data_IF_636102683570
#
_entry.id   IF_636102683570
#
_cell.length_a   1.000
_cell.length_b   1.000
_cell.length_c   1.000
_cell.angle_alpha   90.00
_cell.angle_beta   90.00
_cell.angle_gamma   90.00
#
_symmetry.space_group_name_H-M   'P 1'
#
loop_
_entity.id
_entity.type
_entity.pdbx_description
1 polymer ?
#
# COMPACT_ATOMS: atom_id res chain seq x y z
N UNK A 1 10.88 23.08 34.56
CA UNK A 1 11.07 22.86 33.41
C UNK A 1 10.95 21.55 32.73
N UNK A 2 12.14 20.34 32.84
CA UNK A 2 12.60 19.68 32.63
C UNK A 2 11.83 17.92 32.88
N UNK A 3 10.83 18.46 33.67
CA UNK A 3 9.66 17.34 34.00
C UNK A 3 8.79 17.36 32.85
N UNK A 4 8.27 18.40 32.56
CA UNK A 4 7.40 19.42 31.64
C UNK A 4 8.00 18.24 30.19
N UNK A 5 9.43 18.79 29.98
CA UNK A 5 9.80 17.79 28.32
C UNK A 5 10.28 16.60 29.00
N UNK A 6 10.15 15.55 29.50
CA UNK A 6 10.13 14.12 30.33
C UNK A 6 8.87 13.77 29.96
N UNK A 7 7.90 13.90 29.87
CA UNK A 7 6.37 14.29 29.61
C UNK A 7 5.90 14.18 28.67
N UNK A 8 6.22 15.16 28.41
CA UNK A 8 5.47 15.80 26.89
C UNK A 8 6.35 15.68 25.43
N UNK A 9 7.62 15.45 25.58
CA UNK A 9 7.92 14.80 24.25
C UNK A 9 7.58 13.10 24.19
N UNK A 10 7.58 12.15 24.73
CA UNK A 10 7.17 10.91 24.58
C UNK A 10 5.57 10.95 24.20
N UNK A 11 4.69 11.83 25.12
CA UNK A 11 3.25 11.65 24.78
C UNK A 11 3.50 12.67 23.69
N UNK A 12 3.52 13.52 22.86
CA UNK A 12 3.65 13.74 21.46
C UNK A 12 4.02 12.88 20.40
N UNK A 13 5.37 12.22 20.40
CA UNK A 13 5.81 11.09 19.58
C UNK A 13 4.25 10.18 19.29
N UNK A 14 3.60 9.62 20.33
CA UNK A 14 2.78 8.13 20.76
C UNK A 14 1.37 8.68 20.42
N UNK A 15 1.07 10.15 19.98
CA UNK A 15 -0.28 10.66 19.51
C UNK A 15 -0.02 11.08 18.26
N UNK A 16 1.38 11.44 17.40
CA UNK A 16 1.84 11.64 16.15
C UNK A 16 2.10 10.42 15.48
N UNK A 17 2.46 9.15 16.42
CA UNK A 17 2.17 8.19 15.56
C UNK A 17 0.69 7.72 15.28
N UNK A 18 0.02 7.74 16.46
CA UNK A 18 -1.41 7.21 16.28
C UNK A 18 -2.22 7.89 15.44
N UNK A 19 -2.02 8.96 15.09
CA UNK A 19 -2.52 9.96 13.99
C UNK A 19 -2.09 8.92 12.78
N UNK A 20 -0.40 8.77 12.66
CA UNK A 20 -0.10 8.62 11.05
C UNK A 20 -0.57 7.14 10.82
N UNK A 21 -0.69 6.10 11.88
CA UNK A 21 -1.15 4.75 11.69
C UNK A 21 -2.71 4.85 11.37
N UNK A 22 -3.31 5.96 12.04
CA UNK A 22 -4.94 5.67 12.50
C UNK A 22 -4.98 4.54 13.59
N UNK A 23 -4.83 4.81 14.22
CA UNK A 23 -4.80 3.74 15.18
C UNK A 23 -6.10 4.10 15.81
N UNK A 24 -7.14 2.61 16.30
CA UNK A 24 -8.11 2.64 17.09
C UNK A 24 -8.01 1.90 18.36
N UNK A 25 -7.95 2.66 19.87
CA UNK A 25 -7.85 1.81 20.93
C UNK A 25 -9.45 0.76 20.29
N UNK A 26 -9.01 -0.54 20.38
CA UNK A 26 -10.05 -1.30 21.09
C UNK A 26 -10.10 -2.18 22.52
N UNK A 27 -11.08 -2.00 23.50
CA UNK A 27 -10.74 -2.59 24.29
C UNK A 27 -9.88 -2.38 25.73
N UNK A 28 -9.42 -2.71 26.85
CA UNK A 28 -9.46 -2.12 27.74
C UNK A 28 -7.76 -2.48 28.21
N UNK A 29 -7.75 -3.40 27.70
CA UNK A 29 -6.22 -4.40 27.41
C UNK A 29 -5.28 -3.60 26.84
N UNK A 30 -6.03 -3.31 26.09
CA UNK A 30 -4.72 -2.20 24.84
C UNK A 30 -4.51 -0.60 25.41
N UNK A 31 -5.76 -0.11 26.11
CA UNK A 31 -5.50 1.06 26.99
C UNK A 31 -4.59 0.80 28.33
N UNK A 32 -4.53 -0.09 28.72
CA UNK A 32 -3.44 -0.58 29.37
C UNK A 32 -2.18 -1.01 29.38
N UNK A 33 -1.71 -1.74 28.40
CA UNK A 33 -0.39 -1.86 27.61
C UNK A 33 -0.17 -0.39 26.99
N UNK A 34 -0.90 0.61 26.13
CA UNK A 34 -0.30 1.79 26.00
C UNK A 34 -0.18 2.47 27.29
N UNK A 35 -0.82 2.74 28.21
CA UNK A 35 0.07 2.85 29.25
C UNK A 35 1.23 2.76 30.29
N UNK A 36 1.18 1.16 30.09
CA UNK A 36 2.75 0.68 30.60
C UNK A 36 3.82 1.28 29.50
N UNK A 37 3.69 1.25 28.25
CA UNK A 37 4.90 1.33 27.35
C UNK A 37 5.24 3.04 27.28
N UNK A 38 4.20 3.62 27.79
CA UNK A 38 4.18 5.12 28.06
C UNK A 38 5.28 5.08 29.14
N UNK A 39 4.79 4.90 29.98
CA UNK A 39 5.34 4.60 31.60
C UNK A 39 6.89 4.38 30.94
N UNK A 40 7.05 3.30 30.53
CA UNK A 40 8.87 2.82 30.01
C UNK A 40 9.29 3.52 29.21
N UNK A 41 9.06 4.49 28.66
CA UNK A 41 9.66 5.60 27.49
C UNK A 41 9.75 6.82 28.40
N UNK A 42 9.10 6.90 29.34
CA UNK A 42 9.21 8.29 30.40
C UNK A 42 10.25 7.91 31.37
N UNK A 43 10.41 6.70 31.71
CA UNK A 43 11.44 6.10 32.40
C UNK A 43 12.52 6.07 31.44
N UNK A 44 12.54 5.77 30.55
CA UNK A 44 14.25 5.72 29.36
C UNK A 44 14.79 6.86 29.12
N UNK A 45 13.22 8.25 29.41
CA UNK A 45 14.09 9.66 29.34
C UNK A 45 14.88 9.84 30.51
N UNK A 46 14.46 9.42 31.38
CA UNK A 46 14.44 10.12 32.61
C UNK A 46 15.85 9.50 33.03
N UNK A 47 16.35 7.98 32.51
CA UNK A 47 17.38 7.24 32.57
C UNK A 47 18.66 7.96 31.72
N UNK A 48 18.16 8.20 30.70
CA UNK A 48 19.37 8.79 29.29
C UNK A 48 19.61 10.03 29.49
N UNK A 49 18.39 11.11 30.33
CA UNK A 49 19.01 12.14 30.56
C UNK A 49 19.89 12.27 31.91
N UNK A 50 20.01 11.77 33.10
CA UNK A 50 20.33 10.94 33.85
C UNK A 50 22.08 10.93 33.75
N UNK A 51 22.51 10.10 32.75
CA UNK A 51 23.96 9.69 32.28
C UNK A 51 24.17 10.46 30.71
N UNK A 52 23.64 11.13 30.24
CA UNK A 52 24.38 12.64 29.33
C UNK A 52 25.15 11.73 28.18
N UNK A 53 24.87 10.37 27.88
CA UNK A 53 25.57 9.96 26.86
C UNK A 53 24.91 10.00 25.47
N UNK A 54 25.69 11.14 24.66
CA UNK A 54 24.34 10.70 23.41
C UNK A 54 24.54 9.60 22.33
N UNK A 55 25.53 8.66 22.76
CA UNK A 55 24.76 6.87 22.22
C UNK A 55 24.01 6.55 22.81
N UNK A 56 23.18 6.38 24.04
CA UNK A 56 22.63 6.51 24.84
C UNK A 56 21.25 6.71 24.08
N UNK A 57 21.19 8.09 23.96
CA UNK A 57 19.94 8.55 23.45
C UNK A 57 19.85 8.45 22.13
N UNK A 58 20.60 8.05 21.55
CA UNK A 58 20.04 7.13 20.16
C UNK A 58 19.57 5.65 20.26
N UNK A 59 20.40 4.86 21.02
CA UNK A 59 19.78 3.85 21.67
C UNK A 59 18.14 3.85 21.76
N UNK A 60 18.17 5.11 22.84
CA UNK A 60 16.92 4.83 23.65
C UNK A 60 15.83 5.51 22.78
N UNK A 61 15.77 5.77 21.65
CA UNK A 61 14.97 6.27 20.55
C UNK A 61 14.56 4.96 19.32
N UNK A 62 15.58 4.07 19.53
CA UNK A 62 15.39 2.91 18.59
C UNK A 62 14.42 1.83 20.05
N UNK A 63 15.13 2.14 20.77
CA UNK A 63 14.04 1.15 22.12
C UNK A 63 12.47 2.25 22.06
N UNK A 64 12.70 3.00 22.10
CA UNK A 64 10.99 3.80 21.79
C UNK A 64 10.24 3.06 20.43
N UNK A 65 10.94 3.46 19.51
CA UNK A 65 10.38 2.86 18.33
C UNK A 65 9.71 1.67 18.34
N UNK A 66 10.82 0.72 18.89
CA UNK A 66 10.21 -0.76 19.22
C UNK A 66 8.98 -0.83 19.74
N UNK A 67 8.95 0.02 20.65
CA UNK A 67 7.57 0.10 21.24
C UNK A 67 6.14 0.39 20.87
N UNK A 68 6.50 1.92 20.12
CA UNK A 68 5.89 2.12 19.39
C UNK A 68 4.90 1.35 18.29
N UNK A 69 6.04 0.08 17.65
CA UNK A 69 5.71 -0.68 16.71
C UNK A 69 4.80 -1.69 17.35
N UNK A 70 5.44 -2.47 18.71
CA UNK A 70 4.83 -3.16 19.46
C UNK A 70 3.19 -2.79 20.23
N UNK A 71 2.79 -1.32 20.44
CA UNK A 71 1.53 -1.05 20.50
C UNK A 71 0.66 -0.87 19.31
N UNK A 72 1.48 -0.73 17.99
CA UNK A 72 0.54 -0.52 16.79
C UNK A 72 0.09 -2.19 16.24
N UNK A 73 1.46 -2.78 16.56
CA UNK A 73 0.79 -4.19 16.11
C UNK A 73 -0.58 -4.92 16.26
N UNK A 74 -1.14 -4.27 17.36
CA UNK A 74 -2.81 -4.49 18.05
C UNK A 74 -3.69 -3.69 17.16
N UNK A 75 -3.09 -2.94 16.06
CA UNK A 75 -4.29 -2.43 15.32
C UNK A 75 -4.80 -3.01 13.94
N UNK A 76 -3.92 -4.42 14.08
CA UNK A 76 -3.94 -5.30 12.51
C UNK A 76 -3.70 -4.78 11.34
N UNK A 77 -2.43 -3.50 11.19
CA UNK A 77 -1.95 -3.16 10.49
C UNK A 77 -0.92 -3.61 9.68
N UNK A 78 -0.62 -4.00 8.68
CA UNK A 78 0.62 -3.87 7.97
C UNK A 78 2.13 -3.86 8.86
N UNK A 79 2.86 -4.51 9.36
CA UNK A 79 3.97 -4.23 10.38
C UNK A 79 5.16 -3.13 9.36
N UNK A 80 4.93 -3.46 7.71
CA UNK A 80 5.90 -2.26 7.14
C UNK A 80 5.24 -0.52 7.27
N UNK A 81 3.51 -0.74 7.85
CA UNK A 81 3.40 0.53 7.68
C UNK A 81 3.56 1.07 9.17
N UNK A 82 3.98 0.13 10.34
CA UNK A 82 3.88 0.48 11.54
C UNK A 82 5.22 0.60 11.82
N UNK A 83 6.34 -0.15 10.42
CA UNK A 83 7.65 0.49 11.07
C UNK A 83 7.73 1.59 10.67
N UNK A 84 7.08 1.82 9.39
CA UNK A 84 7.56 3.53 8.62
C UNK A 84 7.14 4.66 9.30
N UNK A 85 5.76 4.23 9.87
CA UNK A 85 5.49 5.12 10.72
C UNK A 85 5.89 5.87 11.90
N UNK A 86 7.06 4.70 13.03
CA UNK A 86 7.81 4.93 14.15
C UNK A 86 9.36 5.28 13.18
N UNK A 87 9.59 4.97 12.34
CA UNK A 87 11.09 5.96 11.73
C UNK A 87 10.64 7.35 11.33
N UNK A 88 9.04 7.88 10.74
CA UNK A 88 9.01 9.06 10.86
C UNK A 88 9.08 9.62 12.20
N UNK A 89 8.22 9.12 13.22
CA UNK A 89 8.06 9.73 14.52
C UNK A 89 10.65 9.71 14.74
N UNK A 90 10.92 8.85 15.14
CA UNK A 90 12.09 9.02 15.19
C UNK A 90 13.07 9.59 14.33
N UNK A 91 12.72 9.96 13.25
CA UNK A 91 13.75 10.77 12.59
C UNK A 91 13.32 12.22 13.01
N UNK A 92 11.89 12.71 13.26
CA UNK A 92 11.36 14.23 13.41
C UNK A 92 12.17 14.34 14.97
N UNK A 93 12.10 13.36 15.91
CA UNK A 93 12.48 13.40 17.09
C UNK A 93 14.06 13.78 17.26
N UNK A 94 14.89 12.97 16.21
CA UNK A 94 16.42 12.97 16.22
C UNK A 94 16.65 14.65 15.16
N UNK A 95 16.07 14.85 14.94
CA UNK A 95 15.98 16.24 13.44
C UNK A 95 15.58 17.43 14.98
N UNK A 96 14.82 17.35 15.68
CA UNK A 96 14.28 18.51 16.93
C UNK A 96 15.82 18.47 17.86
N UNK A 97 16.29 17.12 18.02
CA UNK A 97 17.74 17.03 19.14
C UNK A 97 18.74 17.71 18.15
N UNK A 98 18.87 17.40 16.97
CA UNK A 98 19.62 17.95 15.96
C UNK A 98 20.18 19.45 16.02
N UNK A 99 18.88 20.22 15.66
CA UNK A 99 18.31 21.48 15.48
C UNK A 99 19.23 22.28 16.71
N UNK A 100 18.22 21.60 18.08
CA UNK A 100 18.67 22.06 19.25
C UNK A 100 20.24 22.23 19.88
N UNK A 101 20.67 20.96 19.93
CA UNK A 101 22.56 21.00 19.96
C UNK A 101 22.56 21.67 18.90
N UNK A 102 22.50 22.39 17.06
CA UNK A 102 23.21 23.38 16.55
C UNK A 102 22.74 24.61 16.85
N UNK A 103 21.85 24.81 17.21
CA UNK A 103 21.72 26.60 18.29
C UNK A 103 22.40 26.38 19.25
N UNK A 104 22.51 25.51 19.95
CA UNK A 104 23.23 26.11 21.42
C UNK A 104 24.55 25.87 21.21
N UNK A 105 25.12 25.36 20.44
CA UNK A 105 26.21 25.40 19.75
C UNK A 105 27.16 27.40 19.09
N UNK A 106 26.12 26.98 18.10
CA UNK A 106 25.86 28.54 17.43
C UNK A 106 25.94 29.48 18.30
N UNK A 107 25.22 29.80 19.41
CA UNK A 107 24.98 31.04 20.46
C UNK A 107 25.21 30.43 21.28
N UNK A 108 26.08 29.73 22.28
CA UNK A 108 26.46 29.53 23.49
C UNK A 108 25.11 29.75 24.42
N UNK A 109 24.12 28.61 24.18
CA UNK A 109 22.86 28.96 24.88
C UNK A 109 23.03 28.18 26.11
N UNK A 110 21.98 28.48 26.92
CA UNK A 110 21.83 28.05 28.83
C UNK A 110 21.16 26.80 27.88
N UNK A 111 21.03 25.71 29.31
CA UNK A 111 20.52 24.32 29.24
C UNK A 111 18.63 25.00 28.79
N UNK A 112 18.59 25.91 29.57
CA UNK A 112 17.10 26.36 29.83
C UNK A 112 16.54 27.13 28.58
N UNK A 113 17.64 27.90 27.73
CA UNK A 113 16.59 28.10 26.64
C UNK A 113 16.69 27.40 25.29
N UNK A 114 17.62 26.55 25.71
CA UNK A 114 17.76 24.66 24.84
C UNK A 114 16.50 23.99 24.45
N UNK A 115 16.15 24.10 26.23
CA UNK A 115 14.62 23.28 26.52
C UNK A 115 13.59 23.69 26.27
N UNK A 116 13.57 24.96 26.32
CA UNK A 116 12.31 25.56 25.65
C UNK A 116 12.32 25.93 24.27
N UNK A 117 13.66 25.87 23.34
CA UNK A 117 13.36 25.48 22.10
C UNK A 117 13.37 23.98 21.92
N UNK A 118 13.51 23.31 22.22
CA UNK A 118 13.04 21.54 21.97
C UNK A 118 11.67 21.38 22.64
N UNK A 119 10.98 22.05 23.27
CA UNK A 119 9.19 22.28 23.87
C UNK A 119 9.04 22.83 22.50
N UNK A 120 9.30 24.06 22.04
CA UNK A 120 8.82 24.50 20.67
C UNK A 120 9.10 23.37 19.99
N UNK A 121 10.00 22.80 19.27
CA UNK A 121 10.15 22.21 18.13
C UNK A 121 8.87 20.99 18.51
N UNK A 122 9.22 20.42 19.17
CA UNK A 122 7.92 19.48 19.73
C UNK A 122 6.35 19.31 19.42
N UNK A 123 6.32 20.73 20.06
CA UNK A 123 4.94 21.54 19.89
C UNK A 123 4.68 21.48 18.20
N UNK A 124 5.70 22.11 17.20
CA UNK A 124 5.74 22.22 15.72
C UNK A 124 5.88 21.18 15.42
N UNK A 125 6.43 19.66 15.64
CA UNK A 125 6.15 18.95 14.93
C UNK A 125 4.85 17.77 14.75
N UNK A 126 4.32 18.55 16.35
CA UNK A 126 2.91 17.99 16.33
C UNK A 126 1.48 18.47 15.77
N UNK A 127 1.96 19.90 15.45
CA UNK A 127 1.24 20.48 14.23
C UNK A 127 1.25 20.26 13.04
N UNK A 128 2.28 20.37 12.37
CA UNK A 128 2.80 19.73 11.45
C UNK A 128 1.87 18.24 11.15
N UNK A 129 2.49 17.23 11.81
CA UNK A 129 1.71 16.14 11.64
C UNK A 129 0.71 16.10 11.96
N UNK A 130 -0.29 16.43 12.52
CA UNK A 130 -2.07 16.78 12.83
C UNK A 130 -2.40 17.09 11.60
N UNK A 131 -1.48 18.01 10.37
CA UNK A 131 -1.81 18.80 9.53
C UNK A 131 -1.63 17.71 8.22
N UNK A 132 -0.34 17.01 8.22
CA UNK A 132 -0.54 16.23 7.57
C UNK A 132 -0.66 14.39 7.44
N UNK A 133 -0.91 14.04 8.76
CA UNK A 133 -1.42 12.75 9.02
C UNK A 133 -1.85 12.20 7.62
N UNK A 134 -3.15 12.79 7.26
CA UNK A 134 -4.00 11.80 6.40
C UNK A 134 -3.08 11.46 5.19
N UNK A 135 -2.57 12.32 4.75
CA UNK A 135 -1.41 12.57 3.37
C UNK A 135 -0.10 11.36 4.21
N UNK A 136 0.24 11.60 4.86
CA UNK A 136 1.43 10.28 5.09
C UNK A 136 0.74 9.02 5.14
N UNK A 137 -0.13 8.87 6.18
CA UNK A 137 -0.84 7.45 6.48
C UNK A 137 -1.15 7.05 4.71
N UNK A 138 -1.57 7.66 4.02
CA UNK A 138 -1.94 7.63 2.77
C UNK A 138 -0.99 6.86 1.73
N UNK A 139 0.40 7.80 2.00
CA UNK A 139 1.53 7.23 1.42
C UNK A 139 2.09 5.82 1.79
N UNK A 140 1.97 5.57 3.19
CA UNK A 140 2.42 4.66 3.95
C UNK A 140 2.22 3.41 3.66
N UNK A 141 0.36 3.20 4.01
CA UNK A 141 -0.69 2.91 3.13
C UNK A 141 -0.45 2.09 1.61
N UNK A 142 0.11 3.00 0.78
CA UNK A 142 0.43 2.91 -0.86
C UNK A 142 1.06 1.56 -1.09
N UNK A 143 0.52 2.10 -2.43
CA UNK A 143 1.66 0.55 -3.34
C UNK A 143 2.64 0.74 -3.14
N UNK A 144 3.85 1.81 -2.54
CA UNK A 144 4.94 2.24 -2.78
C UNK A 144 5.78 2.03 -1.32
N UNK A 145 4.88 1.14 -0.48
CA UNK A 145 5.25 1.10 1.10
C UNK A 145 6.57 0.64 1.31
N UNK A 146 6.66 -0.48 0.26
CA UNK A 146 7.93 -0.94 0.41
C UNK A 146 9.32 0.07 0.51
N UNK A 147 9.56 0.63 -0.81
CA UNK A 147 9.98 2.07 -1.29
C UNK A 147 10.09 3.00 0.08
N UNK A 148 9.44 3.36 0.51
CA UNK A 148 8.59 4.16 1.85
C UNK A 148 9.74 3.96 2.60
N UNK A 149 9.28 2.10 2.94
CA UNK A 149 10.13 2.06 4.06
C UNK A 149 11.82 2.08 4.02
N UNK A 150 11.92 1.52 2.73
CA UNK A 150 13.17 1.66 2.55
C UNK A 150 14.01 3.35 2.80
N UNK A 151 13.58 3.87 2.37
CA UNK A 151 13.42 5.39 2.72
C UNK A 151 13.72 5.68 3.52
N UNK A 152 12.76 5.76 4.63
CA UNK A 152 12.65 6.06 5.45
C UNK A 152 13.90 5.17 6.88
N UNK A 153 13.93 4.15 6.85
CA UNK A 153 15.21 3.45 7.04
C UNK A 153 17.02 3.99 6.84
N UNK A 154 17.20 4.23 5.84
CA UNK A 154 18.01 4.88 5.17
C UNK A 154 18.33 6.44 6.12
N UNK A 155 17.00 7.43 5.99
CA UNK A 155 16.73 8.62 6.59
C UNK A 155 17.22 8.26 7.79
N UNK A 156 16.38 7.30 9.34
CA UNK A 156 16.57 7.25 10.35
C UNK A 156 18.47 6.71 10.74
N UNK A 157 18.78 6.17 10.12
CA UNK A 157 20.24 5.45 10.27
C UNK A 157 20.91 6.88 9.80
N UNK A 158 21.04 7.75 9.23
CA UNK A 158 21.49 8.81 8.85
C UNK A 158 21.56 10.01 9.95
N UNK A 159 20.07 10.21 10.33
CA UNK A 159 19.98 10.97 11.65
C UNK A 159 20.62 10.27 12.73
N UNK A 160 20.55 9.08 13.19
CA UNK A 160 21.34 9.06 14.06
C UNK A 160 22.61 9.21 14.34
N UNK A 161 23.52 9.03 12.99
CA UNK A 161 24.97 9.81 12.77
C UNK A 161 24.69 11.44 12.81
N UNK A 162 24.59 11.72 12.14
CA UNK A 162 24.08 13.27 12.04
C UNK A 162 23.96 14.12 13.92
N UNK A 163 23.11 13.17 14.68
CA UNK A 163 22.92 13.31 16.08
C UNK A 163 24.57 13.01 16.72
N UNK A 164 24.56 12.15 16.42
CA UNK A 164 25.77 11.59 17.45
C UNK A 164 27.11 12.67 16.81
N UNK A 165 26.76 12.54 15.80
CA UNK A 165 28.25 14.08 15.12
C UNK A 165 27.98 15.28 16.02
N UNK A 166 26.72 15.61 16.07
CA UNK A 166 26.48 16.99 16.42
C UNK A 166 26.54 17.42 17.89
N UNK A 167 26.09 15.94 18.75
CA UNK A 167 26.43 15.76 20.25
C UNK A 167 28.13 15.90 19.90
N UNK A 168 28.66 15.18 19.90
CA UNK A 168 30.18 14.93 20.62
C UNK A 168 31.31 16.18 19.97
N UNK A 169 30.73 16.44 18.61
CA UNK A 169 31.75 17.28 18.13
C UNK A 169 31.90 18.25 18.73
N UNK A 170 32.81 19.27 18.87
CA UNK A 170 33.22 20.34 20.21
C UNK A 170 33.68 21.65 19.05
N UNK A 171 34.08 21.37 17.85
CA UNK A 171 34.02 22.59 17.37
C UNK A 171 32.80 22.67 15.96
N UNK A 172 32.19 24.11 16.01
CA UNK A 172 31.17 24.13 15.39
C UNK A 172 31.81 24.46 13.50
N UNK A 173 32.45 24.79 13.44
CA UNK A 173 33.14 24.67 11.75
C UNK A 173 32.88 23.04 11.59
N UNK A 174 33.49 22.23 12.53
CA UNK A 174 33.29 20.62 11.97
C UNK A 174 32.44 19.38 11.44
N UNK A 175 31.31 20.04 12.89
CA UNK A 175 30.13 19.89 12.35
C UNK A 175 29.14 20.29 12.15
N UNK A 176 29.35 21.55 11.26
CA UNK A 176 28.80 21.98 9.75
C UNK A 176 28.98 21.59 8.46
N UNK A 177 30.62 21.08 8.69
CA UNK A 177 31.02 20.74 6.85
C UNK A 177 30.38 19.21 7.14
N UNK A 178 30.10 18.54 8.27
CA UNK A 178 30.05 16.98 8.60
C UNK A 178 28.32 17.04 7.70
N UNK A 179 27.34 17.94 9.01
CA UNK A 179 26.02 17.75 8.95
C UNK A 179 25.55 18.45 7.15
N UNK A 180 26.57 19.39 6.33
CA UNK A 180 26.30 19.44 5.11
C UNK A 180 26.30 18.05 4.45
N UNK A 181 27.56 17.91 4.49
CA UNK A 181 27.76 16.49 3.97
C UNK A 181 26.76 15.53 3.68
N UNK A 182 26.31 15.05 5.16
CA UNK A 182 25.16 14.31 5.32
C UNK A 182 24.12 14.62 4.62
N UNK A 183 23.88 15.69 4.39
CA UNK A 183 22.18 16.77 3.61
C UNK A 183 22.47 16.57 2.57
N UNK A 184 23.74 16.78 2.01
CA UNK A 184 23.91 16.49 0.21
C UNK A 184 23.55 15.14 0.05
N UNK A 185 24.04 14.02 0.63
CA UNK A 185 23.82 12.90 1.28
C UNK A 185 22.58 12.03 0.83
N UNK A 186 21.94 12.65 1.77
CA UNK A 186 20.42 12.51 2.12
C UNK A 186 19.71 13.08 0.56
N UNK A 187 19.82 14.60 0.37
CA UNK A 187 19.38 14.81 -0.82
C UNK A 187 19.08 13.96 -2.04
N UNK A 188 20.59 13.80 -2.46
CA UNK A 188 20.85 12.88 -3.33
C UNK A 188 20.23 11.19 -3.56
N UNK A 189 20.12 10.42 -2.08
CA UNK A 189 19.75 9.53 -2.18
C UNK A 189 17.92 9.82 -2.22
N UNK A 190 17.26 10.89 -1.49
CA UNK A 190 16.10 11.11 -1.62
C UNK A 190 15.58 11.07 -3.29
N UNK A 191 16.36 12.00 -3.89
CA UNK A 191 16.33 12.08 -5.16
C UNK A 191 15.87 11.02 -6.37
N UNK A 192 17.09 9.91 -6.32
CA UNK A 192 17.45 8.96 -6.64
C UNK A 192 15.70 8.24 -5.98
N UNK A 193 16.17 7.92 -5.22
CA UNK A 193 14.36 7.11 -4.62
C UNK A 193 13.12 7.21 -5.10
N UNK A 194 13.12 9.00 -5.42
CA UNK A 194 11.81 9.26 -5.80
C UNK A 194 11.37 8.94 -6.99
N UNK A 195 13.12 9.05 -8.19
CA UNK A 195 12.97 8.70 -9.16
C UNK A 195 12.59 6.84 -9.77
N UNK A 196 13.40 6.18 -9.06
CA UNK A 196 13.41 4.65 -8.68
C UNK A 196 11.67 4.21 -8.34
N UNK A 197 10.85 5.05 -7.35
CA UNK A 197 9.51 4.59 -7.05
C UNK A 197 8.17 5.03 -8.27
N UNK A 198 8.45 6.51 -9.08
CA UNK A 198 8.13 7.01 -10.16
C UNK A 198 8.05 6.07 -11.35
N UNK A 199 9.42 5.56 -11.35
CA UNK A 199 10.23 4.13 -12.74
C UNK A 199 8.89 3.22 -12.38
N UNK A 200 9.15 2.57 -11.14
CA UNK A 200 8.29 1.41 -10.74
C UNK A 200 6.95 1.35 -10.85
N UNK A 201 6.45 2.63 -10.31
CA UNK A 201 4.98 2.92 -10.46
C UNK A 201 4.37 2.52 -11.57
N UNK A 202 5.40 3.13 -13.09
CA UNK A 202 4.82 3.22 -14.06
C UNK A 202 5.42 1.68 -14.94
N UNK A 203 6.43 1.04 -14.52
CA UNK A 203 6.65 -1.00 -14.87
C UNK A 203 4.93 -1.29 -14.35
N UNK A 204 4.63 -1.23 -13.62
CA UNK A 204 3.44 -1.63 -12.78
C UNK A 204 2.32 -1.74 -13.43
N UNK A 205 1.97 -0.09 -13.60
CA UNK A 205 0.62 0.38 -14.30
C UNK A 205 0.78 -0.22 -15.97
N UNK A 206 2.04 -0.23 -16.63
CA UNK A 206 2.03 -1.09 -17.82
C UNK A 206 1.95 -2.93 -18.13
N UNK A 207 2.21 -2.35 -17.08
CA UNK A 207 1.78 -4.65 -16.55
C UNK A 207 0.62 -5.02 -16.37
N UNK A 208 0.07 -4.10 -15.37
CA UNK A 208 -1.30 -4.05 -15.27
C UNK A 208 -2.17 -3.57 -16.39
N UNK A 209 -2.13 -2.73 -17.43
CA UNK A 209 -2.88 -2.65 -18.47
C UNK A 209 -2.12 -3.80 -19.57
N UNK A 210 -1.35 -4.37 -19.90
CA UNK A 210 -0.68 -5.60 -20.91
C UNK A 210 -1.76 -6.77 -20.71
N UNK A 211 -1.69 -6.76 -18.85
CA UNK A 211 -2.65 -7.85 -18.46
C UNK A 211 -4.25 -7.79 -18.78
N UNK A 212 -4.59 -6.66 -18.88
CA UNK A 212 -5.70 -6.31 -19.23
C UNK A 212 -6.14 -6.57 -20.58
N UNK A 213 -5.27 -6.51 -21.53
CA UNK A 213 -5.36 -6.25 -22.87
C UNK A 213 -5.42 -7.90 -23.02
N UNK A 214 -4.57 -8.84 -22.77
CA UNK A 214 -4.34 -10.16 -22.71
C UNK A 214 -5.53 -10.88 -22.45
N UNK A 215 -6.10 -10.34 -21.30
CA UNK A 215 -8.01 -10.91 -21.32
C UNK A 215 -8.64 -10.64 -21.87
N UNK A 216 -8.83 -9.56 -22.34
CA UNK A 216 -9.17 -9.08 -23.46
C UNK A 216 -9.37 -9.42 -24.41
N UNK A 217 -8.18 -10.15 -25.43
CA UNK A 217 -8.11 -10.32 -26.80
C UNK A 217 -8.62 -12.09 -26.28
N UNK A 218 -8.04 -13.04 -24.84
CA UNK A 218 -8.27 -14.18 -24.87
C UNK A 218 -10.03 -14.05 -24.97
N UNK A 219 -10.49 -13.32 -24.27
CA UNK A 219 -11.95 -13.36 -24.34
C UNK A 219 -12.78 -13.13 -25.69
N UNK A 220 -12.18 -12.29 -26.42
CA UNK A 220 -12.27 -11.60 -27.96
C UNK A 220 -12.56 -13.33 -28.96
N UNK A 221 -10.89 -14.15 -28.67
CA UNK A 221 -10.80 -15.00 -29.32
C UNK A 221 -12.05 -16.09 -28.65
N UNK A 222 -12.74 -16.53 -27.65
CA UNK A 222 -13.58 -17.25 -27.36
C UNK A 222 -14.56 -16.79 -28.19
N UNK A 223 -15.02 -15.57 -27.97
CA UNK A 223 -16.65 -15.16 -28.76
C UNK A 223 -16.68 -15.37 -29.87
N UNK A 224 -15.29 -15.09 -30.83
CA UNK A 224 -14.80 -15.43 -31.86
C UNK A 224 -15.24 -16.92 -32.32
N UNK A 225 -14.68 -17.90 -31.63
CA UNK A 225 -15.07 -19.44 -31.63
C UNK A 225 -16.12 -19.78 -31.74
N UNK A 226 -16.93 -19.30 -30.45
CA UNK A 226 -18.48 -19.24 -30.29
C UNK A 226 -19.23 -18.98 -31.00
N UNK A 227 -18.52 -17.70 -32.13
CA UNK A 227 -19.65 -17.71 -32.96
C UNK A 227 -19.50 -18.09 -34.43
N UNK A 228 -18.58 -19.08 -34.06
CA UNK A 228 -17.82 -19.62 -35.92
C UNK A 228 -18.25 -21.04 -35.64
N UNK A 229 -18.83 -21.50 -34.26
CA UNK A 229 -19.44 -22.92 -33.88
C UNK A 229 -21.26 -22.81 -34.61
N UNK A 230 -21.45 -21.13 -33.50
CA UNK A 230 -22.87 -21.16 -34.18
C UNK A 230 -23.34 -20.62 -35.83
N UNK A 231 -21.87 -20.00 -36.27
CA UNK A 231 -22.36 -20.52 -37.81
C UNK A 231 -22.80 -21.76 -38.42
N UNK A 232 -21.52 -22.36 -38.01
CA UNK A 232 -21.66 -23.64 -38.57
C UNK A 232 -22.67 -24.78 -38.19
N UNK A 233 -23.37 -24.26 -37.09
CA UNK A 233 -24.59 -25.06 -36.92
C UNK A 233 -25.89 -24.73 -37.43
N UNK A 234 -25.73 -23.38 -37.34
CA UNK A 234 -26.51 -22.54 -39.20
C UNK A 234 -26.69 -23.13 -40.10
N UNK A 235 -25.73 -23.51 -40.91
CA UNK A 235 -25.38 -23.80 -42.02
C UNK A 235 -25.97 -25.36 -42.17
N UNK A 236 -25.77 -26.22 -40.96
CA UNK A 236 -26.16 -27.99 -40.85
C UNK A 236 -27.44 -27.49 -40.93
N UNK A 237 -28.11 -26.13 -39.89
CA UNK A 237 -29.61 -26.60 -39.88
C UNK A 237 -30.16 -26.02 -41.47
N UNK A 238 -29.73 -25.30 -41.94
CA UNK A 238 -30.27 -25.05 -43.46
C UNK A 238 -30.15 -25.93 -44.22
N UNK A 239 -28.83 -27.03 -44.30
CA UNK A 239 -28.82 -28.03 -45.13
C UNK A 239 -30.03 -29.12 -44.89
N UNK A 240 -30.31 -29.38 -43.58
CA UNK A 240 -31.34 -29.90 -43.11
C UNK A 240 -32.83 -29.49 -43.76
N UNK A 241 -33.08 -28.37 -43.63
CA UNK A 241 -34.28 -27.98 -44.24
C UNK A 241 -33.88 -27.96 -45.75
N UNK A 242 -33.50 -27.45 -46.42
CA UNK A 242 -32.83 -27.93 -47.49
C UNK A 242 -33.57 -29.11 -48.11
N UNK A 243 -33.00 -30.46 -47.38
CA UNK A 243 -33.67 -31.79 -48.06
C UNK A 243 -34.32 -31.87 -47.33
N UNK A 244 -35.51 -31.86 -46.36
CA UNK A 244 -36.76 -31.60 -45.52
C UNK A 244 -37.86 -31.41 -46.66
N UNK A 245 -36.91 -30.07 -47.29
CA UNK A 245 -37.82 -29.46 -48.42
C UNK A 245 -37.99 -29.79 -50.00
N UNK A 246 -37.10 -31.15 -50.27
CA UNK A 246 -36.79 -31.25 -51.19
C UNK A 246 -37.57 -33.12 -50.82
N UNK A 247 -37.69 -33.92 -49.97
CA UNK A 247 -38.31 -34.59 -49.73
C UNK A 247 -39.38 -34.55 -49.67
N UNK A 248 -39.91 -33.61 -48.50
CA UNK A 248 -41.64 -33.13 -49.25
C UNK A 248 -42.24 -33.11 -49.86
N UNK A 249 -41.47 -32.30 -51.14
CA UNK A 249 -41.54 -31.58 -52.58
C UNK A 249 -41.99 -33.28 -53.33
N UNK A 250 -41.10 -34.15 -53.00
CA UNK A 250 -41.36 -35.56 -53.52
C UNK A 250 -42.53 -36.02 -52.94
N UNK A 251 -42.95 -36.40 -51.80
CA UNK A 251 -44.23 -36.58 -50.74
C UNK A 251 -45.60 -36.22 -51.68
N UNK A 252 -45.43 -34.88 -52.11
CA UNK A 252 -46.46 -34.05 -52.69
C UNK A 252 -46.50 -34.69 -54.09
N UNK A 253 -45.15 -35.10 -55.01
CA UNK A 253 -45.37 -35.51 -56.12
C UNK A 253 -46.24 -36.96 -56.23
N UNK A 254 -45.48 -37.69 -55.26
CA UNK A 254 -45.84 -38.93 -54.92
C UNK A 254 -47.86 -39.12 -54.74
N UNK A 255 -47.94 -38.41 -53.87
CA UNK A 255 -49.80 -38.09 -53.21
C UNK A 255 -50.10 -37.84 -54.79
N UNK A 256 -49.63 -36.50 -55.54
CA UNK A 256 -50.42 -35.90 -56.50
C UNK A 256 -50.73 -37.35 -57.49
N UNK A 257 -49.69 -37.87 -58.29
CA UNK A 257 -49.67 -38.73 -59.20
C UNK A 257 -50.67 -40.18 -58.48
N UNK A 258 -50.91 -40.80 -57.12
CA UNK A 258 -51.56 -41.41 -56.86
C UNK A 258 -53.08 -41.13 -56.57
N UNK A 259 -53.03 -40.17 -56.53
CA UNK A 259 -54.56 -39.17 -55.88
C UNK A 259 -55.06 -39.56 -57.84
N UNK A 260 -54.85 -39.01 -59.00
CA UNK A 260 -54.92 -39.26 -59.99
C UNK A 260 -54.96 -40.54 -60.78
N UNK A 261 -54.31 -41.51 -59.97
CA UNK A 261 -54.71 -42.62 -60.68
C UNK A 261 -55.98 -43.93 -59.66
N UNK A 262 -57.26 -42.86 -59.00
CA UNK A 262 -58.27 -43.47 -58.13
C UNK A 262 -57.68 -44.39 -57.14
N UNK A 263 -56.38 -44.79 -56.97
CA UNK A 263 -56.09 -45.75 -55.74
C UNK A 263 -55.59 -45.13 -54.21
N UNK A 264 -56.77 -45.27 -53.33
CA UNK A 264 -57.15 -44.59 -52.45
C UNK A 264 -56.07 -45.75 -51.17
N UNK A 265 -55.97 -46.81 -51.42
CA UNK A 265 -55.30 -47.74 -50.71
C UNK A 265 -53.86 -47.29 -50.93
N UNK A 266 -53.13 -47.28 -52.30
CA UNK A 266 -51.64 -46.83 -52.26
C UNK A 266 -51.56 -45.54 -51.59
N UNK A 267 -52.32 -44.67 -51.36
CA UNK A 267 -52.15 -43.32 -50.89
C UNK A 267 -51.71 -43.32 -49.42
N UNK A 268 -52.34 -44.29 -48.94
CA UNK A 268 -52.55 -44.61 -47.47
C UNK A 268 -51.65 -45.35 -46.87
N UNK A 269 -51.32 -46.04 -47.73
CA UNK A 269 -49.99 -47.04 -47.45
C UNK A 269 -48.45 -46.28 -47.12
N UNK A 270 -48.59 -45.19 -48.30
CA UNK A 270 -47.74 -44.03 -48.55
C UNK A 270 -47.41 -43.20 -48.02
N UNK A 271 -48.69 -42.49 -47.22
CA UNK A 271 -48.51 -41.96 -45.82
C UNK A 271 -48.34 -42.64 -44.81
N UNK A 272 -48.70 -43.93 -44.89
CA UNK A 272 -48.58 -44.47 -43.20
C UNK A 272 -46.77 -44.71 -43.19
N UNK A 273 -46.09 -45.18 -44.17
CA UNK A 273 -45.07 -45.34 -44.48
C UNK A 273 -44.20 -44.17 -44.56
N UNK A 274 -44.05 -43.18 -44.45
CA UNK A 274 -43.38 -41.68 -44.36
C UNK A 274 -44.05 -40.96 -43.31
N UNK A 275 -44.88 -41.55 -42.59
CA UNK A 275 -45.65 -40.89 -41.14
C UNK A 275 -44.46 -41.55 -40.14
N UNK A 276 -44.29 -42.98 -40.15
CA UNK A 276 -43.49 -44.36 -39.80
C UNK A 276 -41.68 -43.70 -39.69
N UNK A 277 -41.29 -43.48 -40.98
CA UNK A 277 -40.14 -42.87 -41.00
C UNK A 277 -39.70 -41.72 -40.53
N UNK A 278 -40.17 -40.97 -40.55
CA UNK A 278 -39.75 -39.47 -40.26
C UNK A 278 -40.57 -38.66 -39.15
N UNK A 279 -41.06 -39.94 -38.44
CA UNK A 279 -41.83 -38.90 -37.31
C UNK A 279 -42.16 -39.82 -35.25
N UNK A 280 -41.48 -41.29 -35.85
CA UNK A 280 -40.94 -41.99 -35.27
C UNK A 280 -39.42 -42.23 -34.87
#
# INVERSE_FOLDING_TARGET
LDVILLLLSPLVDFVNYFKIIKFKTKGKISRILILLIFLVTVFEEIVTDLIAFPPLDALATIIEMGLLILVGSRSKKDYRMLLTGALIIGIIDLGNNIVVSFLGKLFDMSAEISTVIYIFLVLLSYIFISYYAKKINKLISGRNKNILLNSAIYLYISSIIAYIIASIEKTLSTALVILIGILIIQGVYTIVNVKISVRTSKNILNEAEQNYLKKQNAQLQRNNNQLKEYANSLEKDEDRLRRFKHDYRNILNSLKISAQKEDSKVLIKQLDEYTKEHFD
#
